data_IF_630497680258
#
_entry.id   IF_630497680258
#
_cell.length_a   1.000
_cell.length_b   1.000
_cell.length_c   1.000
_cell.angle_alpha   90.00
_cell.angle_beta   90.00
_cell.angle_gamma   90.00
#
_symmetry.space_group_name_H-M   'P 1'
#
loop_
_entity.id
_entity.type
_entity.pdbx_description
1 polymer ?
#
# COMPACT_ATOMS: atom_id res chain seq x y z
N UNK A 1 10.98 19.34 -13.27
CA UNK A 1 10.62 18.56 -12.50
C UNK A 1 10.03 17.11 -13.57
N UNK A 2 10.72 16.20 -13.39
CA UNK A 2 10.32 14.87 -14.35
C UNK A 2 9.61 14.60 -13.78
N UNK A 3 8.73 13.49 -14.35
CA UNK A 3 7.69 12.43 -14.00
C UNK A 3 7.75 11.74 -12.59
N UNK A 4 8.98 11.39 -12.82
CA UNK A 4 9.68 10.69 -11.45
C UNK A 4 10.22 10.87 -10.98
N UNK A 5 10.69 12.53 -10.62
CA UNK A 5 10.97 13.43 -9.62
C UNK A 5 9.80 13.94 -9.15
N UNK A 6 8.75 14.07 -9.72
CA UNK A 6 7.21 15.07 -9.29
C UNK A 6 5.90 13.68 -8.49
N UNK A 7 6.38 12.05 -9.46
CA UNK A 7 6.18 11.18 -8.35
C UNK A 7 6.71 10.82 -6.93
N UNK A 8 8.40 10.90 -6.73
CA UNK A 8 8.85 10.77 -5.44
C UNK A 8 8.19 11.59 -4.53
N UNK A 9 8.46 12.93 -4.94
CA UNK A 9 7.55 13.45 -4.17
C UNK A 9 5.84 13.39 -3.58
N UNK A 10 5.19 13.48 -4.50
CA UNK A 10 3.78 13.07 -3.90
C UNK A 10 3.83 11.49 -3.47
N UNK A 11 4.81 10.58 -3.71
CA UNK A 11 4.42 9.43 -2.67
C UNK A 11 5.12 9.71 -1.37
N UNK A 12 5.89 10.87 -1.31
CA UNK A 12 6.25 10.98 0.31
C UNK A 12 5.35 11.73 1.18
N UNK A 13 5.00 12.66 -0.05
CA UNK A 13 3.59 13.55 0.65
C UNK A 13 2.39 12.62 0.90
N UNK A 14 1.86 11.67 0.06
CA UNK A 14 0.96 10.54 0.28
C UNK A 14 1.61 9.83 1.38
N UNK A 15 2.27 9.83 2.18
CA UNK A 15 2.50 8.81 3.19
C UNK A 15 2.52 7.10 2.66
N UNK A 16 3.00 6.52 1.48
CA UNK A 16 2.65 5.39 0.99
C UNK A 16 3.80 4.62 1.96
N UNK A 17 4.96 5.36 2.16
CA UNK A 17 5.91 4.53 3.30
C UNK A 17 5.75 4.24 3.94
N UNK A 18 4.48 4.92 5.02
CA UNK A 18 4.20 4.45 6.19
C UNK A 18 3.71 3.07 6.49
N UNK A 19 2.47 2.88 5.20
CA UNK A 19 2.26 1.51 5.01
C UNK A 19 2.91 0.17 4.18
N UNK A 20 3.70 0.96 3.44
CA UNK A 20 4.49 0.17 2.19
C UNK A 20 5.79 -0.53 2.89
N UNK A 21 6.16 0.37 3.80
CA UNK A 21 7.51 -0.19 4.02
C UNK A 21 7.50 -0.86 5.78
N UNK A 22 8.65 -1.74 5.40
CA UNK A 22 9.09 -3.00 6.42
C UNK A 22 9.15 -1.92 7.61
N UNK A 23 8.94 -2.28 9.32
CA UNK A 23 9.73 -1.27 9.91
C UNK A 23 8.81 -0.06 10.31
N UNK A 24 7.82 0.42 9.75
CA UNK A 24 7.16 1.94 10.08
C UNK A 24 6.81 1.89 11.00
N UNK A 25 5.64 1.13 11.51
CA UNK A 25 4.64 0.68 12.56
C UNK A 25 5.43 0.56 13.73
N UNK A 26 6.73 -0.35 13.22
CA UNK A 26 7.90 -0.46 14.82
C UNK A 26 8.51 0.97 15.11
N UNK A 27 8.58 1.76 14.35
CA UNK A 27 9.34 3.09 14.67
C UNK A 27 10.69 2.68 13.89
N UNK A 28 10.92 1.82 13.14
CA UNK A 28 11.94 1.64 12.70
C UNK A 28 12.18 1.05 11.22
N UNK A 29 11.54 2.28 10.48
CA UNK A 29 11.58 2.23 9.12
C UNK A 29 13.15 1.96 8.16
N UNK A 30 12.57 0.43 7.42
CA UNK A 30 13.44 0.45 6.68
C UNK A 30 14.00 0.60 5.12
N UNK A 31 14.58 1.50 5.29
CA UNK A 31 14.71 2.24 4.30
C UNK A 31 15.36 1.58 3.15
N UNK A 32 16.24 0.61 3.36
CA UNK A 32 16.51 -0.63 2.40
C UNK A 32 15.42 -1.76 0.82
N UNK A 33 14.62 -1.34 2.25
CA UNK A 33 13.37 -2.01 1.63
C UNK A 33 11.82 -1.20 1.76
N UNK A 34 12.22 0.20 1.34
CA UNK A 34 11.26 1.18 1.02
C UNK A 34 10.24 0.48 0.31
N UNK A 35 9.39 1.17 0.28
CA UNK A 35 7.61 1.00 -0.67
C UNK A 35 7.73 -1.13 -0.84
N UNK A 36 8.94 -1.93 0.13
CA UNK A 36 8.73 -3.71 -0.46
C UNK A 36 7.59 -4.08 0.84
N UNK A 37 6.61 -3.26 1.28
CA UNK A 37 5.41 -3.43 1.65
C UNK A 37 5.60 -3.62 3.74
N UNK A 38 4.98 -3.68 4.46
CA UNK A 38 4.61 -3.74 5.60
C UNK A 38 4.72 -5.51 6.45
N UNK A 39 5.46 -5.40 7.59
CA UNK A 39 5.77 -6.26 8.53
C UNK A 39 4.91 -6.54 9.58
N UNK A 40 3.50 -5.40 9.59
CA UNK A 40 2.59 -4.65 10.37
C UNK A 40 1.51 -4.93 9.85
N UNK A 41 -0.06 -5.91 9.93
CA UNK A 41 -0.87 -5.97 9.21
C UNK A 41 -1.67 -4.83 10.38
N UNK A 42 -3.26 -4.95 9.93
CA UNK A 42 -3.84 -3.65 10.56
C UNK A 42 -5.32 -5.01 10.28
N UNK A 43 -6.16 -4.35 11.58
CA UNK A 43 -7.06 -5.32 11.31
C UNK A 43 -8.37 -4.40 11.55
N UNK A 44 -9.24 -4.57 10.42
CA UNK A 44 -10.40 -3.82 10.41
C UNK A 44 -11.71 -5.11 11.08
N UNK A 45 -12.46 -4.20 11.93
CA UNK A 45 -13.56 -5.50 12.57
C UNK A 45 -14.09 -6.07 11.35
N UNK A 46 -14.52 -7.09 11.23
CA UNK A 46 -16.01 -7.66 10.31
C UNK A 46 -14.87 -8.54 9.14
N UNK A 47 -13.99 -7.10 8.38
CA UNK A 47 -13.43 -7.88 7.23
C UNK A 47 -12.12 -8.54 7.51
N UNK A 48 -11.05 -7.99 8.72
CA UNK A 48 -10.21 -9.31 8.79
C UNK A 48 -8.54 -8.42 8.61
N UNK A 49 -7.57 -8.96 8.21
CA UNK A 49 -6.01 -8.24 8.38
C UNK A 49 -5.50 -7.67 7.22
N UNK A 50 -5.49 -6.81 6.89
CA UNK A 50 -4.63 -6.03 5.91
C UNK A 50 -3.17 -6.21 6.49
N UNK A 51 -2.01 -6.29 5.41
CA UNK A 51 -0.93 -5.67 5.14
C UNK A 51 -0.75 -5.16 4.09
N UNK A 52 0.12 -3.46 4.27
CA UNK A 52 0.58 -2.92 3.22
C UNK A 52 1.27 -3.48 2.17
N UNK A 53 0.82 -3.94 0.71
CA UNK A 53 1.47 -4.73 -0.14
C UNK A 53 2.93 -4.21 -0.91
N UNK A 54 3.45 -5.39 -1.25
CA UNK A 54 4.59 -4.29 -1.87
C UNK A 54 4.50 -3.95 -3.28
N UNK A 55 4.59 -2.70 -3.20
CA UNK A 55 4.27 -1.57 -4.38
C UNK A 55 5.57 -1.34 -5.36
N UNK A 56 6.28 -1.98 -5.43
CA UNK A 56 8.13 -1.50 -6.11
C UNK A 56 7.62 -2.46 -7.54
N UNK A 57 8.30 -2.23 -8.12
CA UNK A 57 8.09 -3.57 -9.60
C UNK A 57 8.49 -4.79 -10.01
N UNK A 58 8.59 -5.20 -8.82
CA UNK A 58 8.70 -6.73 -8.34
C UNK A 58 8.43 -7.41 -9.25
N UNK A 59 8.49 -8.18 -9.75
CA UNK A 59 6.89 -9.28 -10.64
C UNK A 59 6.61 -10.23 -9.67
N UNK A 60 7.20 -10.75 -8.69
CA UNK A 60 6.58 -12.13 -8.27
C UNK A 60 5.92 -11.50 -6.78
N UNK A 61 6.15 -10.20 -6.27
CA UNK A 61 5.50 -9.98 -4.80
C UNK A 61 5.55 -8.35 -4.82
N UNK A 62 5.73 -7.47 -5.78
CA UNK A 62 5.36 -6.53 -5.94
C UNK A 62 4.36 -6.00 -7.18
N UNK A 63 4.38 -5.12 -7.86
CA UNK A 63 3.46 -4.42 -9.34
C UNK A 63 4.02 -4.66 -9.80
N UNK A 64 5.07 -5.58 -10.23
CA UNK A 64 6.13 -5.39 -11.66
C UNK A 64 4.97 -5.37 -12.86
N UNK A 65 4.30 -6.46 -12.54
CA UNK A 65 3.24 -6.94 -14.03
C UNK A 65 2.30 -6.32 -14.07
N UNK A 66 1.97 -5.26 -13.13
CA UNK A 66 1.00 -3.91 -13.29
C UNK A 66 1.62 -3.03 -14.55
N UNK A 67 0.99 -2.77 -15.63
CA UNK A 67 1.20 -1.27 -16.23
C UNK A 67 0.83 -0.17 -15.44
N UNK A 68 1.95 1.09 -16.02
CA UNK A 68 1.68 2.02 -15.44
C UNK A 68 0.40 2.69 -15.24
N UNK A 69 -0.68 2.50 -16.44
CA UNK A 69 -2.23 3.01 -16.60
C UNK A 69 -3.46 1.50 -15.62
N UNK A 70 -2.98 0.36 -15.15
CA UNK A 70 -3.43 0.11 -14.00
C UNK A 70 -2.97 0.25 -12.87
N UNK A 71 -1.84 0.92 -12.33
CA UNK A 71 -1.46 1.76 -11.39
C UNK A 71 -2.56 3.06 -11.40
N UNK A 72 -2.20 3.45 -11.96
CA UNK A 72 -3.71 5.00 -12.14
C UNK A 72 -4.71 4.34 -11.91
N UNK A 73 -5.08 3.08 -12.38
CA UNK A 73 -7.16 2.54 -12.30
C UNK A 73 -7.08 2.50 -10.75
N UNK A 74 -5.80 1.69 -10.48
CA UNK A 74 -6.41 1.32 -9.15
C UNK A 74 -6.23 2.37 -8.40
N UNK A 75 -5.02 3.26 -8.19
CA UNK A 75 -5.43 4.47 -7.29
C UNK A 75 -6.53 5.44 -7.67
N UNK A 76 -7.33 5.57 -8.55
CA UNK A 76 -8.37 6.25 -9.05
C UNK A 76 -9.99 5.71 -8.78
N UNK A 77 -9.90 4.77 -9.24
CA UNK A 77 -11.15 3.68 -8.77
C UNK A 77 -11.15 2.99 -7.69
N UNK A 78 -9.98 2.57 -7.24
CA UNK A 78 -10.17 1.78 -5.95
C UNK A 78 -9.88 0.17 -6.04
N UNK A 79 -9.69 -0.23 -7.62
CA UNK A 79 -9.74 -1.33 -8.27
C UNK A 79 -7.97 -1.77 -8.45
N UNK A 80 -7.89 -3.25 -8.45
CA UNK A 80 -6.82 -3.96 -8.79
C UNK A 80 -7.41 -4.35 -9.96
N UNK A 81 -6.22 -4.69 -11.10
CA UNK A 81 -6.39 -5.17 -12.59
C UNK A 81 -7.61 -6.86 -12.26
N UNK A 82 -6.78 -6.94 -11.39
CA UNK A 82 -7.59 -8.36 -11.13
C UNK A 82 -9.11 -8.25 -10.62
N UNK A 83 -9.75 -7.26 -10.52
CA UNK A 83 -11.23 -6.87 -10.19
C UNK A 83 -11.36 -6.92 -8.93
N UNK A 84 -10.31 -7.33 -8.03
CA UNK A 84 -10.41 -6.89 -6.47
C UNK A 84 -10.24 -5.28 -5.70
N UNK A 85 -11.29 -5.06 -4.53
CA UNK A 85 -10.85 -3.71 -4.48
C UNK A 85 -9.80 -3.50 -3.75
N UNK A 86 -9.31 -2.40 -3.45
CA UNK A 86 -7.82 -1.79 -2.57
C UNK A 86 -8.65 -2.22 -0.86
N UNK A 87 -7.89 -2.36 0.07
CA UNK A 87 -8.02 -2.53 0.90
C UNK A 87 -8.64 -1.06 1.29
N UNK A 88 -10.06 -1.33 2.25
CA UNK A 88 -10.28 -0.11 2.93
C UNK A 88 -9.82 0.99 4.07
N UNK A 89 -8.90 0.50 4.19
CA UNK A 89 -7.85 1.78 5.26
C UNK A 89 -6.74 2.27 4.08
N UNK A 90 -6.96 1.66 3.37
CA UNK A 90 -5.96 2.41 2.28
C UNK A 90 -6.51 3.56 1.83
N UNK A 91 -6.19 4.68 1.59
CA UNK A 91 -6.78 6.30 1.16
C UNK A 91 -6.93 6.42 -0.01
N UNK A 92 -7.58 5.51 -1.10
CA UNK A 92 -7.62 5.70 -2.73
C UNK A 92 -8.76 6.64 -2.55
N UNK A 93 -9.46 6.88 -1.87
CA UNK A 93 -10.43 8.20 -2.44
C UNK A 93 -9.88 9.66 -2.74
N UNK A 94 -9.07 9.66 -1.63
CA UNK A 94 -8.00 10.71 -1.85
C UNK A 94 -6.83 10.97 -2.85
N UNK A 95 -6.05 9.79 -3.30
CA UNK A 95 -5.76 9.76 -4.62
C UNK A 95 -6.49 9.77 -5.83
N UNK A 96 -8.14 9.29 -6.18
CA UNK A 96 -8.70 9.17 -6.91
C UNK A 96 -9.53 11.22 -7.17
N UNK A 97 -9.17 12.05 -6.50
CA UNK A 97 -8.87 13.25 -6.93
C UNK A 97 -7.62 13.80 -7.17
N UNK A 98 -6.53 12.77 -7.39
CA UNK A 98 -5.35 13.06 -7.98
C UNK A 98 -5.41 14.11 -9.64
N UNK A 99 -4.74 15.26 -10.18
CA UNK A 99 -5.03 15.25 -11.54
C UNK A 99 -4.68 13.82 -12.06
N UNK A 100 -4.79 13.71 -14.00
CA UNK A 100 -4.18 12.57 -14.55
C UNK A 100 -2.70 12.21 -14.09
N UNK A 101 -1.85 14.25 -14.14
CA UNK A 101 -0.60 14.20 -14.57
C UNK A 101 0.06 12.98 -13.11
N UNK A 102 -0.90 13.67 -12.07
CA UNK A 102 0.09 13.63 -10.84
C UNK A 102 0.00 11.80 -10.61
N UNK A 103 -0.96 11.29 -10.84
CA UNK A 103 -1.56 9.93 -11.12
C UNK A 103 -0.40 9.30 -11.52
N UNK A 104 -0.16 9.76 -12.81
CA UNK A 104 1.33 9.04 -13.46
C UNK A 104 2.30 9.01 -13.03
N UNK A 105 2.51 10.44 -12.33
CA UNK A 105 3.66 10.82 -12.07
C UNK A 105 3.85 9.69 -10.74
N UNK A 106 3.02 9.20 -9.96
CA UNK A 106 3.57 8.18 -8.45
C UNK A 106 3.17 7.10 -9.49
N UNK A 107 2.32 6.62 -10.50
CA UNK A 107 2.80 5.17 -11.18
C UNK A 107 4.25 5.51 -12.19
N UNK A 108 4.42 6.28 -12.52
CA UNK A 108 5.99 6.20 -12.92
C UNK A 108 7.30 6.00 -11.93
N UNK A 109 6.72 6.75 -10.74
CA UNK A 109 7.73 6.90 -9.95
C UNK A 109 8.09 4.91 -9.25
N UNK A 110 6.69 4.46 -8.61
CA UNK A 110 6.81 3.34 -8.70
C UNK A 110 7.53 2.21 -9.61
N UNK A 111 7.20 2.70 -10.92
CA UNK A 111 8.05 1.43 -11.70
C UNK A 111 9.69 2.19 -11.76
N UNK A 112 9.64 3.04 -11.24
CA UNK A 112 10.89 3.29 -11.48
C UNK A 112 11.59 2.74 -10.17
N UNK A 113 11.51 2.83 -8.56
CA UNK A 113 12.14 2.25 -7.97
C UNK A 113 12.88 1.00 -7.85
N UNK A 114 13.74 0.92 -6.97
CA UNK A 114 14.83 -0.50 -6.66
C UNK A 114 13.66 -1.35 -6.50
N UNK A 115 13.52 -2.55 -7.12
CA UNK A 115 12.78 -4.07 -6.45
C UNK A 115 12.88 -4.38 -5.60
N UNK A 116 12.10 -4.63 -4.81
CA UNK A 116 12.41 -5.35 -3.32
C UNK A 116 11.39 -6.43 -3.61
N UNK A 117 11.96 -7.80 -3.07
CA UNK A 117 11.37 -9.14 -3.28
C UNK A 117 10.79 -9.42 -1.84
N UNK A 118 9.79 -8.92 -1.58
CA UNK A 118 8.92 -9.42 -0.02
C UNK A 118 7.43 -9.61 -0.03
N UNK A 119 7.31 -10.79 -0.07
CA UNK A 119 6.02 -11.50 0.46
C UNK A 119 5.42 -10.55 1.56
N UNK A 120 4.29 -10.03 1.53
CA UNK A 120 3.28 -9.74 2.83
C UNK A 120 2.65 -11.23 2.61
N UNK A 121 2.77 -11.06 4.79
CA UNK A 121 1.55 -11.92 4.93
C UNK A 121 0.22 -12.43 4.80
N UNK A 122 -0.55 -11.21 3.94
CA UNK A 122 -1.72 -11.04 3.77
C UNK A 122 -2.34 -10.55 2.43
N UNK A 123 -3.80 -10.27 2.20
CA UNK A 123 -4.65 -10.19 3.25
C UNK A 123 -5.33 -11.16 3.72
N UNK A 124 -5.82 -11.53 5.15
CA UNK A 124 -6.28 -12.53 6.04
C UNK A 124 -7.98 -12.01 6.00
N UNK A 125 -8.66 -13.18 6.04
CA UNK A 125 -10.25 -13.33 6.24
C UNK A 125 -10.43 -13.15 7.82
N UNK A 126 -11.50 -12.68 7.88
CA UNK A 126 -12.01 -12.54 9.62
C UNK A 126 -11.99 -14.03 10.18
N UNK A 127 -11.11 -13.95 11.84
CA UNK A 127 -11.02 -14.92 12.05
C UNK A 127 -9.67 -15.58 11.85
N UNK A 128 -8.81 -15.72 11.12
CA UNK A 128 -7.80 -16.02 10.73
C UNK A 128 -6.65 -15.56 11.62
N UNK A 129 -5.87 -16.69 12.14
CA UNK A 129 -4.56 -15.88 12.50
C UNK A 129 -3.65 -15.48 11.65
N UNK A 130 -3.21 -13.82 11.93
CA UNK A 130 -2.31 -13.39 11.49
C UNK A 130 -0.59 -13.87 11.97
N UNK A 131 0.68 -14.19 11.32
CA UNK A 131 1.54 -14.71 11.84
C UNK A 131 2.50 -13.74 11.82
N UNK A 132 2.56 -12.52 11.79
CA UNK A 132 2.69 -11.12 12.56
C UNK A 132 2.39 -10.23 12.99
N UNK A 133 2.76 -9.19 13.62
CA UNK A 133 2.37 -8.02 14.73
C UNK A 133 0.73 -7.59 13.74
N UNK A 134 -0.10 -7.03 14.73
CA UNK A 134 -1.14 -6.49 14.33
C UNK A 134 -2.06 -5.32 15.15
N UNK A 135 -1.90 -4.21 14.07
CA UNK A 135 -2.59 -2.90 15.07
C UNK A 135 -3.92 -3.04 14.81
N UNK A 136 -4.50 -3.07 15.75
CA UNK A 136 -6.61 -3.10 15.80
C UNK A 136 -7.10 -1.99 16.29
N UNK A 137 -7.66 -1.77 15.57
CA UNK A 137 -9.15 -0.92 15.68
C UNK A 137 -9.94 -1.47 17.33
N UNK A 138 -9.69 -0.78 18.12
CA UNK A 138 -10.79 -1.85 19.58
C UNK A 138 -11.98 -0.66 19.85
N UNK A 139 -13.19 -0.78 19.30
CA UNK A 139 -14.43 -0.35 19.78
C UNK A 139 -14.47 0.34 20.68
N UNK A 140 -14.80 1.22 21.43
CA UNK A 140 -14.84 1.69 22.63
C UNK A 140 -16.16 0.87 23.16
N UNK A 141 -15.84 0.43 24.83
CA UNK A 141 -16.85 -0.55 25.58
C UNK A 141 -17.93 0.57 25.36
N UNK A 142 -18.84 -0.02 25.22
CA UNK A 142 -20.41 0.65 25.62
C UNK A 142 -20.63 1.35 27.01
N UNK A 143 -20.27 2.84 27.12
CA UNK A 143 -20.84 3.06 28.86
C UNK A 143 -21.55 2.04 29.80
N UNK A 144 -21.68 2.02 30.88
CA UNK A 144 -22.79 0.86 31.34
C UNK A 144 -23.69 1.68 31.47
#
# INVERSE_FOLDING_TARGET
>A
MTAVERGAYLVTLGGCADCHTPGHFLGRPDATRHLGGSDVGFEIPSLGVFYGPNITPDDDTGIGSWSEAEIVTALQTGFRPDGRGLAPVMPWRAFAQLTPEDARAIAAYLKHVPAVKNKVPGPLGPGEQAPAFVMRIVPPTAPP
#
